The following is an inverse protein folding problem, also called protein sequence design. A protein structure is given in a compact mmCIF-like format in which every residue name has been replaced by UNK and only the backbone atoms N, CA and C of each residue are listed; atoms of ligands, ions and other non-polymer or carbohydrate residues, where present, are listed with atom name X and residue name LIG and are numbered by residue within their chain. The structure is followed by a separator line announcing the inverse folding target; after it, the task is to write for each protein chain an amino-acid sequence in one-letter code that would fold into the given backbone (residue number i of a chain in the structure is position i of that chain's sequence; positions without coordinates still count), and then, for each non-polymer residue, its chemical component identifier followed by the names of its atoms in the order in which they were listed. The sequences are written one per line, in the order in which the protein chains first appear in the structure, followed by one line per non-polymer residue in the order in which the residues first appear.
data_IF_289786951293
#
_entry.id   IF_289786951293
#
_cell.length_a   1.000
_cell.length_b   1.000
_cell.length_c   1.000
_cell.angle_alpha   90.00
_cell.angle_beta   90.00
_cell.angle_gamma   90.00
#
_symmetry.space_group_name_H-M   'P 1'
#
loop_
_entity.id
_entity.type
_entity.pdbx_description
1 polymer ?
#
# COMPACT_ATOMS: atom_id res chain seq x y z
N UNK A 1 34.68 10.67 -13.93
CA UNK A 1 34.11 10.17 -14.70
C UNK A 1 32.67 10.14 -13.91
N UNK A 2 31.68 11.20 -14.83
CA UNK A 2 30.05 11.44 -13.98
C UNK A 2 29.36 10.34 -14.82
N UNK A 3 28.91 9.05 -14.20
CA UNK A 3 28.00 8.40 -14.77
C UNK A 3 26.75 8.83 -15.04
N UNK A 4 25.88 9.03 -15.90
CA UNK A 4 24.57 9.91 -15.92
C UNK A 4 23.64 8.42 -16.01
N UNK A 5 23.13 8.72 -14.88
CA UNK A 5 21.69 7.61 -14.87
C UNK A 5 20.31 8.32 -16.25
N UNK A 6 20.34 6.92 -17.18
CA UNK A 6 19.09 6.99 -18.21
C UNK A 6 17.97 6.38 -17.44
N UNK A 7 17.19 7.19 -17.27
CA UNK A 7 15.76 6.63 -16.91
C UNK A 7 15.02 5.61 -18.28
N UNK A 8 14.42 4.83 -18.01
CA UNK A 8 13.67 3.37 -18.75
C UNK A 8 12.46 4.32 -19.55
N UNK A 9 11.99 4.03 -20.79
CA UNK A 9 11.19 4.56 -21.34
C UNK A 9 9.74 4.49 -20.70
N UNK A 10 9.45 3.11 -20.29
CA UNK A 10 8.63 2.28 -19.91
C UNK A 10 8.61 2.07 -18.81
N UNK A 11 7.83 1.95 -17.37
CA UNK A 11 7.54 0.84 -16.45
C UNK A 11 7.23 -0.18 -16.92
N UNK A 12 7.85 -1.28 -15.79
CA UNK A 12 7.38 -3.01 -16.15
C UNK A 12 6.90 -3.02 -14.88
N UNK A 13 6.74 -4.55 -14.39
CA UNK A 13 6.15 -4.35 -13.16
C UNK A 13 6.76 -4.77 -11.80
N UNK A 14 8.41 -5.09 -12.43
CA UNK A 14 9.51 -4.51 -11.17
C UNK A 14 9.73 -3.48 -10.92
N UNK A 15 8.82 -3.01 -11.59
CA UNK A 15 8.97 -0.96 -10.91
C UNK A 15 7.70 -0.48 -10.37
N UNK A 16 7.34 -1.58 -9.60
CA UNK A 16 6.05 -1.63 -9.00
C UNK A 16 5.92 -2.28 -7.29
N UNK A 17 5.69 -1.86 -6.51
CA UNK A 17 5.06 -2.72 -5.34
C UNK A 17 3.37 -2.66 -5.10
N UNK A 18 3.17 -3.47 -4.07
CA UNK A 18 1.68 -3.48 -3.39
C UNK A 18 1.55 -2.18 -3.06
N UNK A 19 -0.04 -1.65 -3.33
CA UNK A 19 0.02 -0.18 -2.45
C UNK A 19 -0.46 -0.48 -1.46
N UNK A 20 -0.53 0.71 -0.50
CA UNK A 20 -0.90 0.36 0.77
C UNK A 20 -1.82 -0.28 1.48
N UNK A 21 -3.25 -0.53 0.86
CA UNK A 21 -3.87 -1.54 1.31
C UNK A 21 -3.68 -2.77 0.83
N UNK A 22 -2.84 -3.43 -0.01
CA UNK A 22 -2.63 -4.42 -0.17
C UNK A 22 -1.47 -5.75 0.22
N UNK A 23 -1.45 -6.57 0.27
CA UNK A 23 -0.09 -6.82 0.43
C UNK A 23 -0.17 -8.16 -0.38
N UNK A 24 1.01 -8.97 -0.68
CA UNK A 24 1.55 -9.96 -1.89
C UNK A 24 0.95 -11.09 -1.14
N UNK A 25 -0.01 -11.97 -1.86
CA UNK A 25 0.15 -13.13 -2.26
C UNK A 25 1.11 -14.61 -2.44
N UNK A 26 1.15 -15.92 -2.40
CA UNK A 26 1.91 -16.69 -2.82
C UNK A 26 2.15 -16.98 -4.19
N UNK A 27 1.36 -16.57 -4.84
CA UNK A 27 1.17 -16.21 -6.48
C UNK A 27 2.17 -15.35 -6.83
N UNK A 28 2.43 -14.35 -6.04
CA UNK A 28 2.72 -12.93 -6.06
C UNK A 28 2.20 -12.13 -6.50
N UNK A 29 0.98 -12.00 -6.18
CA UNK A 29 -0.41 -11.59 -6.36
C UNK A 29 -0.94 -10.17 -5.30
N UNK A 30 -0.85 -9.18 -5.80
CA UNK A 30 -1.40 -8.02 -4.45
C UNK A 30 -3.04 -7.61 -4.02
N UNK A 31 -3.12 -8.85 -3.34
CA UNK A 31 -4.42 -8.56 -2.88
C UNK A 31 -4.97 -8.05 -1.61
N UNK A 32 -6.44 -7.10 -1.59
CA UNK A 32 -6.65 -6.36 -0.32
C UNK A 32 -6.17 -7.28 0.75
N UNK A 33 -5.83 -6.53 1.56
CA UNK A 33 -5.44 -6.65 3.20
C UNK A 33 -6.24 -5.92 4.03
N UNK A 34 -6.93 -6.90 4.38
CA UNK A 34 -8.48 -6.09 5.19
C UNK A 34 -8.28 -5.80 6.75
N UNK A 35 -7.06 -5.96 7.03
CA UNK A 35 -6.51 -5.99 8.68
C UNK A 35 -5.97 -3.97 7.90
N UNK A 36 -5.17 -4.16 7.00
CA UNK A 36 -4.76 -2.79 6.95
C UNK A 36 -5.89 -1.85 6.22
N UNK A 37 -6.69 -2.66 5.59
CA UNK A 37 -7.79 -1.40 5.02
C UNK A 37 -8.17 -0.83 5.74
N UNK A 38 -8.79 -1.50 7.15
CA UNK A 38 -9.73 -1.43 8.89
C UNK A 38 -8.86 -0.81 9.56
N UNK A 39 -7.71 -0.33 9.43
CA UNK A 39 -6.66 0.74 9.74
C UNK A 39 -6.88 2.29 8.76
N UNK A 40 -6.99 2.23 8.36
CA UNK A 40 -7.02 3.44 7.38
C UNK A 40 -8.35 4.14 7.03
N UNK A 41 -8.35 4.94 6.83
CA UNK A 41 -9.51 6.54 6.63
C UNK A 41 -10.25 6.21 5.40
N UNK A 42 -9.88 5.18 4.31
CA UNK A 42 -10.05 5.20 3.25
C UNK A 42 -11.39 4.91 3.38
N UNK A 43 -12.30 4.08 3.96
CA UNK A 43 -13.72 3.46 4.22
C UNK A 43 -14.68 4.59 4.57
N UNK A 44 -13.98 5.03 5.71
CA UNK A 44 -14.76 6.12 6.32
C UNK A 44 -15.38 7.30 5.54
N UNK A 45 -14.72 7.80 4.18
CA UNK A 45 -14.49 8.19 2.78
C UNK A 45 -15.85 7.68 2.14
N UNK A 46 -16.04 6.62 1.86
CA UNK A 46 -16.91 6.14 1.05
C UNK A 46 -18.66 5.42 1.20
N UNK A 47 -18.94 6.46 2.53
CA UNK A 47 -20.31 6.38 3.00
C UNK A 47 -20.96 4.86 2.73
N UNK A 48 -19.67 4.08 3.17
CA UNK A 48 -20.35 2.91 3.26
C UNK A 48 -20.37 1.77 2.13
N UNK A 49 -20.06 1.97 0.75
CA UNK A 49 -20.44 1.14 -0.20
C UNK A 49 -19.16 0.22 -0.52
N UNK A 50 -18.08 1.06 -1.79
CA UNK A 50 -17.08 0.39 -2.11
C UNK A 50 -15.93 1.97 -2.22
N UNK A 51 -14.94 1.31 -2.27
CA UNK A 51 -13.46 2.03 -2.57
C UNK A 51 -13.17 1.30 -3.88
N UNK A 52 -12.61 2.27 -4.69
CA UNK A 52 -11.81 2.09 -6.14
C UNK A 52 -10.19 2.01 -6.10
N UNK A 53 -9.24 1.58 -5.67
CA UNK A 53 -8.15 1.33 -5.55
C UNK A 53 -7.26 0.74 -6.59
N UNK A 54 -6.14 1.20 -6.82
CA UNK A 54 -5.17 0.52 -7.61
C UNK A 54 -4.28 -0.59 -6.84
N UNK A 55 -4.41 -1.46 -7.12
CA UNK A 55 -2.86 -2.39 -6.23
C UNK A 55 -1.82 -2.39 -6.33
N UNK A 56 -0.95 -1.70 -7.21
CA UNK A 56 0.06 -1.80 -7.33
C UNK A 56 0.26 -0.03 -7.29
N UNK A 57 1.68 0.35 -6.75
CA UNK A 57 1.90 1.87 -6.94
C UNK A 57 3.40 1.70 -7.26
N UNK A 58 4.11 2.62 -7.85
CA UNK A 58 5.56 3.11 -8.45
C UNK A 58 6.41 2.63 -7.07
N UNK A 59 6.84 2.28 -7.45
CA UNK A 59 7.85 1.93 -6.05
C UNK A 59 8.74 3.36 -5.51
N UNK A 60 9.41 3.78 -4.24
CA UNK A 60 9.47 5.00 -4.36
C UNK A 60 10.88 5.45 -4.32
N UNK A 61 10.72 6.34 -5.67
CA UNK A 61 12.57 6.73 -5.61
C UNK A 61 12.44 6.15 -7.56
N UNK A 62 11.30 5.40 -8.35
CA UNK A 62 12.06 5.30 -9.59
C UNK A 62 11.24 6.25 -10.38
N UNK A 63 12.34 5.94 -11.94
CA UNK A 63 12.45 7.31 -12.56
C UNK A 63 11.96 7.31 -14.02
N UNK A 64 11.16 5.62 -14.47
CA UNK A 64 10.62 4.80 -15.44
C UNK A 64 9.79 6.49 -15.95
N UNK A 65 9.85 6.31 -17.01
CA UNK A 65 9.04 7.80 -18.39
C UNK A 65 7.21 7.58 -17.77
N UNK A 66 7.15 6.29 -18.67
CA UNK A 66 6.11 5.64 -18.83
C UNK A 66 5.21 5.04 -18.08
N UNK A 67 3.75 5.07 -16.94
CA UNK A 67 3.47 4.34 -15.98
C UNK A 67 2.86 3.20 -17.16
N UNK A 68 2.38 1.96 -16.11
CA UNK A 68 1.57 0.82 -17.04
C UNK A 68 0.39 1.17 -16.50
N UNK A 69 -1.22 0.96 -17.29
CA UNK A 69 -2.12 0.72 -17.03
C UNK A 69 -2.83 -0.15 -16.13
N UNK A 70 -3.06 0.87 -14.76
CA UNK A 70 -3.34 -0.54 -13.50
C UNK A 70 -4.70 -0.70 -13.54
N UNK A 71 -5.60 -1.69 -13.48
CA UNK A 71 -6.45 -2.02 -13.23
C UNK A 71 -7.26 -1.95 -11.78
N UNK A 72 -8.04 -0.60 -11.17
CA UNK A 72 -8.64 -0.80 -10.15
C UNK A 72 -9.42 -1.90 -9.78
N UNK A 73 -9.23 -2.15 -8.60
CA UNK A 73 -10.22 -3.18 -7.75
C UNK A 73 -10.90 -2.60 -6.80
N UNK A 74 -12.27 -3.34 -7.37
CA UNK A 74 -13.41 -2.51 -5.67
C UNK A 74 -13.89 -3.34 -4.86
N UNK A 75 -13.05 -2.23 -3.52
CA UNK A 75 -13.10 -3.03 -2.71
C UNK A 75 -14.01 -2.92 -1.62
N UNK A 76 -15.22 -3.69 -1.14
CA UNK A 76 -16.46 -3.26 -0.10
C UNK A 76 -15.99 -2.54 1.02
N UNK A 77 -16.37 -2.21 1.12
CA UNK A 77 -16.43 -1.52 2.82
C UNK A 77 -17.69 -2.06 4.19
N UNK A 78 -18.62 -2.51 3.58
CA UNK A 78 -19.66 -2.55 4.63
C UNK A 78 -19.14 -4.30 5.52
N UNK A 79 -18.35 -4.48 5.37
CA UNK A 79 -17.86 -5.72 6.10
C UNK A 79 -16.59 -5.36 7.16
N UNK A 80 -15.92 -4.06 6.96
CA UNK A 80 -14.50 -3.94 7.27
C UNK A 80 -14.86 -3.11 8.74
N UNK A 81 -16.33 -2.28 8.69
CA UNK A 81 -16.46 -1.42 10.38
C UNK A 81 -16.78 -2.59 10.93
N UNK A 82 -17.72 -3.67 11.13
CA UNK A 82 -18.05 -4.76 11.84
C UNK A 82 -16.17 -5.51 12.76
N UNK A 83 -15.21 -5.39 12.50
CA UNK A 83 -14.37 -6.00 13.13
C UNK A 83 -13.82 -4.93 14.14
N UNK A 84 -13.19 -3.72 13.40
CA UNK A 84 -13.08 -2.56 14.24
C UNK A 84 -13.50 -1.95 15.72
N UNK A 85 -14.67 -2.87 15.33
CA UNK A 85 -15.50 -2.01 16.71
C UNK A 85 -14.70 -2.80 18.09
N UNK A 86 -13.83 -3.55 17.79
CA UNK A 86 -12.99 -3.75 19.38
C UNK A 86 -11.60 -3.04 19.10
N UNK A 87 -11.44 -1.91 19.58
CA UNK A 87 -10.69 -1.28 19.56
C UNK A 87 -9.41 -1.50 20.18
N UNK A 88 -9.09 -2.61 19.53
CA UNK A 88 -7.45 -2.87 19.85
C UNK A 88 -5.89 -1.70 19.72
N UNK A 89 -6.22 -1.38 21.41
CA UNK A 89 -5.61 -0.68 21.99
C UNK A 89 -3.76 -0.94 21.34
N UNK A 90 -3.44 -0.01 20.57
CA UNK A 90 -1.95 0.01 20.03
C UNK A 90 -1.04 -0.01 21.28
N UNK A 91 -0.40 -0.74 21.54
CA UNK A 91 0.87 -0.56 22.94
C UNK A 91 2.10 0.34 21.50
N UNK A 92 2.22 1.17 22.47
CA UNK A 92 3.83 1.80 21.89
C UNK A 92 4.67 1.28 23.23
N UNK A 93 5.44 0.68 22.70
CA UNK A 93 7.14 0.58 23.70
C UNK A 93 8.41 1.95 23.19
N UNK A 94 8.73 2.53 24.31
CA UNK A 94 9.80 3.40 23.54
C UNK A 94 11.18 2.88 23.84
N UNK A 95 11.51 2.14 22.70
CA UNK A 95 12.79 2.17 23.39
C UNK A 95 14.16 2.70 23.72
N UNK A 96 14.79 3.06 24.85
CA UNK A 96 15.69 4.22 24.59
C UNK A 96 17.16 3.37 24.34
N UNK A 97 17.79 4.38 23.69
CA UNK A 97 18.98 3.97 23.53
C UNK A 97 20.01 4.24 23.86
N UNK A 98 20.72 3.75 25.14
CA UNK A 98 21.74 4.42 25.78
C UNK A 98 23.21 3.65 24.88
N UNK A 99 23.55 5.34 24.46
CA UNK A 99 24.55 5.94 24.08
C UNK A 99 25.84 6.30 25.12
N UNK A 100 26.38 4.97 25.52
CA UNK A 100 27.91 5.23 26.06
C UNK A 100 29.02 5.45 24.74
N UNK A 101 29.46 7.09 25.46
CA UNK A 101 30.66 7.76 24.77
C UNK A 101 31.65 7.79 25.75
#
# INVERSE_FOLDING_TARGET
MILHEIPCDSCTESDYECSSEFVRDAKGDCIPDYDQIALSDICDKANGETVSLEPLQLIKGDKCKKPMEIEAMNIPCEKILRESSNGKKIVTIENKFDFEI
#
